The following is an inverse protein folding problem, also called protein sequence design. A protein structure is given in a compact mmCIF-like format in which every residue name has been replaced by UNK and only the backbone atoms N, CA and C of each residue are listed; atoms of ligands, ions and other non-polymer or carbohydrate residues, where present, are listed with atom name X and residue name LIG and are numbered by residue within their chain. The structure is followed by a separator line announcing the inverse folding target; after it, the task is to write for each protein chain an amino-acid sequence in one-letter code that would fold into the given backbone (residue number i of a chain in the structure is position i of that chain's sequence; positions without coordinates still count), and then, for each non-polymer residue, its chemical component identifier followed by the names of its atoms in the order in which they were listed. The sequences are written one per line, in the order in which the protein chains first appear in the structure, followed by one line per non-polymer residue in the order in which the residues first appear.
data_IF_778805469848
#
_entry.id   IF_778805469848
#
_cell.length_a   1.000
_cell.length_b   1.000
_cell.length_c   1.000
_cell.angle_alpha   90.00
_cell.angle_beta   90.00
_cell.angle_gamma   90.00
#
_symmetry.space_group_name_H-M   'P 1'
#
loop_
_entity.id
_entity.type
_entity.pdbx_description
1 polymer ?
#
# COMPACT_ATOMS: atom_id res chain seq x y z
N UNK A 1 -8.09 1.81 -17.50
CA UNK A 1 -8.10 2.09 -15.70
C UNK A 1 -8.73 0.47 -15.25
N UNK A 2 -8.31 0.07 -13.87
CA UNK A 2 -8.99 -1.18 -13.60
C UNK A 2 -9.52 -0.55 -12.46
N UNK A 3 -10.78 -0.27 -12.62
CA UNK A 3 -11.84 0.00 -11.31
C UNK A 3 -11.96 -1.33 -10.23
N UNK A 4 -11.36 -1.33 -9.00
CA UNK A 4 -11.42 -2.22 -7.77
C UNK A 4 -12.06 -1.61 -6.92
N UNK A 5 -13.62 -2.20 -6.83
CA UNK A 5 -14.92 -1.66 -6.30
C UNK A 5 -14.72 -2.97 -4.81
N UNK A 6 -15.46 -2.44 -3.81
CA UNK A 6 -15.23 -3.56 -2.49
C UNK A 6 -16.51 -4.37 -2.98
N UNK A 7 -16.18 -5.20 -2.69
CA UNK A 7 -17.38 -6.66 -2.76
C UNK A 7 -19.04 -6.30 -2.17
N UNK A 8 -18.96 -5.48 -1.24
CA UNK A 8 -20.21 -5.45 0.00
C UNK A 8 -21.00 -4.47 -0.08
N UNK A 9 -20.03 -3.03 -0.19
CA UNK A 9 -20.42 -1.71 -0.29
C UNK A 9 -20.49 -0.90 -1.62
N UNK A 10 -19.80 -1.78 -3.20
CA UNK A 10 -19.54 -1.41 -4.32
C UNK A 10 -18.60 0.02 -4.87
N UNK A 11 -18.38 0.76 -3.42
CA UNK A 11 -17.44 1.77 -3.36
C UNK A 11 -16.05 1.48 -4.28
N UNK A 12 -15.65 2.82 -4.72
CA UNK A 12 -14.17 2.02 -5.27
C UNK A 12 -13.58 2.44 -4.33
N UNK A 13 -12.14 1.40 -4.40
CA UNK A 13 -11.34 1.27 -3.04
C UNK A 13 -10.34 1.99 -3.56
N UNK A 14 -9.99 2.04 -5.09
CA UNK A 14 -9.05 3.29 -5.26
C UNK A 14 -9.49 4.70 -6.26
N UNK A 15 -9.00 5.67 -5.78
CA UNK A 15 -9.79 6.68 -6.01
C UNK A 15 -8.70 7.52 -7.11
N UNK A 16 -7.96 6.93 -7.76
CA UNK A 16 -6.63 7.80 -8.36
C UNK A 16 -6.01 8.10 -8.13
N UNK A 17 -5.92 7.96 -6.79
CA UNK A 17 -4.57 8.42 -6.50
C UNK A 17 -3.40 7.72 -6.81
N UNK A 18 -2.36 8.37 -7.15
CA UNK A 18 -0.94 7.35 -6.92
C UNK A 18 -0.50 7.53 -5.14
N UNK A 19 -0.89 6.43 -5.07
CA UNK A 19 0.18 5.70 -3.34
C UNK A 19 1.46 5.72 -3.92
N UNK A 20 2.21 6.76 -3.21
CA UNK A 20 3.63 6.57 -3.21
C UNK A 20 4.33 4.89 -2.25
N UNK A 21 4.36 4.10 -2.84
CA UNK A 21 5.17 2.95 -2.31
C UNK A 21 7.03 3.76 -1.45
N UNK A 22 7.14 3.21 -0.85
CA UNK A 22 8.82 3.50 -0.12
C UNK A 22 9.45 2.03 -0.61
N UNK A 23 11.14 2.14 -0.26
CA UNK A 23 11.59 1.07 -0.38
C UNK A 23 12.39 1.05 1.44
N UNK A 24 12.62 -0.21 1.94
CA UNK A 24 12.84 -0.47 2.91
C UNK A 24 14.11 0.85 3.42
N UNK A 25 14.81 1.59 2.95
CA UNK A 25 15.51 2.34 2.94
C UNK A 25 14.66 3.84 2.80
N UNK A 26 13.31 4.04 3.07
CA UNK A 26 12.81 5.19 2.76
C UNK A 26 12.55 6.05 1.91
N UNK A 27 13.03 5.89 0.51
CA UNK A 27 13.24 6.16 -1.23
C UNK A 27 11.89 5.66 -1.76
N UNK A 28 11.37 6.87 -2.06
CA UNK A 28 10.32 6.94 -3.28
C UNK A 28 10.88 5.74 -4.64
N UNK A 29 9.90 4.92 -4.17
CA UNK A 29 10.04 3.53 -5.42
C UNK A 29 9.65 3.76 -6.50
N UNK A 30 10.69 3.91 -7.88
CA UNK A 30 10.31 4.23 -8.93
C UNK A 30 10.39 3.55 -9.72
N UNK A 31 10.49 2.04 -9.83
CA UNK A 31 9.50 0.99 -10.58
C UNK A 31 9.05 -0.37 -9.52
N UNK A 32 8.05 -0.81 -9.61
CA UNK A 32 7.25 -1.55 -8.96
C UNK A 32 7.96 -3.03 -8.97
N UNK A 33 8.76 -3.10 -9.80
CA UNK A 33 9.84 -4.24 -9.78
C UNK A 33 11.25 -3.93 -9.29
N UNK A 34 11.60 -2.80 -8.78
CA UNK A 34 12.77 -3.01 -8.20
C UNK A 34 12.74 -3.68 -6.63
N UNK A 35 13.20 -4.77 -7.20
CA UNK A 35 13.91 -5.78 -5.68
C UNK A 35 15.00 -5.29 -5.03
N UNK A 36 14.42 -4.33 -3.94
CA UNK A 36 15.48 -3.30 -2.82
C UNK A 36 16.43 -4.14 -2.00
N UNK A 37 17.85 -3.99 -1.70
CA UNK A 37 18.93 -4.83 -1.08
C UNK A 37 18.37 -5.98 -0.80
N UNK A 38 19.24 -7.26 -1.14
CA UNK A 38 19.60 -8.07 -0.47
C UNK A 38 20.92 -8.76 -0.41
N UNK A 39 20.87 -9.62 0.90
CA UNK A 39 22.16 -10.43 0.93
C UNK A 39 21.71 -11.90 1.32
N UNK A 40 21.09 -12.04 2.12
CA UNK A 40 20.04 -13.51 2.40
C UNK A 40 18.62 -13.77 2.71
N UNK A 41 17.32 -12.55 2.15
CA UNK A 41 16.06 -12.59 2.54
C UNK A 41 15.80 -11.81 1.98
N UNK A 42 15.50 -12.12 0.26
CA UNK A 42 14.50 -11.08 -0.76
C UNK A 42 12.79 -11.07 -0.40
N UNK A 43 12.90 -10.39 1.58
CA UNK A 43 11.87 -10.11 1.60
C UNK A 43 11.33 -8.72 0.45
N UNK A 44 10.18 -8.83 -0.45
CA UNK A 44 9.72 -7.91 -0.93
C UNK A 44 9.24 -6.71 0.36
N UNK A 45 10.48 -5.57 0.51
CA UNK A 45 10.31 -4.80 1.71
C UNK A 45 9.62 -3.28 1.03
N UNK A 46 8.32 -3.29 0.11
CA UNK A 46 7.87 -2.14 -0.42
C UNK A 46 6.68 -2.15 0.60
N UNK A 47 6.36 -0.86 1.33
CA UNK A 47 5.76 -0.22 2.37
C UNK A 47 5.23 1.36 1.59
N UNK A 48 3.69 1.44 2.17
CA UNK A 48 3.15 2.35 2.04
C UNK A 48 3.42 3.56 3.48
N UNK A 49 4.15 4.80 3.73
CA UNK A 49 4.23 5.52 5.09
C UNK A 49 2.69 5.58 5.57
N UNK A 50 2.31 5.70 6.84
CA UNK A 50 1.21 6.21 7.69
C UNK A 50 0.54 7.20 7.34
N UNK A 51 1.71 8.32 7.19
CA UNK A 51 1.57 9.76 6.49
C UNK A 51 1.04 9.49 5.27
N UNK A 52 0.76 8.60 4.37
CA UNK A 52 0.71 8.60 2.98
C UNK A 52 -0.29 7.40 2.75
N UNK A 53 -0.96 7.38 3.63
CA UNK A 53 -1.91 6.01 3.65
C UNK A 53 -3.48 6.55 3.66
N UNK A 54 -4.15 5.94 2.56
CA UNK A 54 -5.28 6.17 2.36
C UNK A 54 -6.65 6.21 3.71
N UNK A 55 -6.72 7.27 3.72
CA UNK A 55 -8.05 6.85 5.23
C UNK A 55 -8.92 5.52 5.06
N UNK A 56 -9.23 5.13 4.12
CA UNK A 56 -10.12 3.87 3.94
C UNK A 56 -9.34 3.03 4.46
N UNK A 57 -8.18 3.06 3.94
CA UNK A 57 -6.90 1.64 4.18
C UNK A 57 -6.91 1.72 6.07
N UNK A 58 -6.35 2.72 6.63
CA UNK A 58 -6.09 3.10 8.07
C UNK A 58 -7.53 3.12 8.75
N UNK A 59 -8.91 3.07 7.89
CA UNK A 59 -9.93 2.51 8.78
C UNK A 59 -10.22 1.56 8.83
N UNK A 60 -9.81 0.84 7.51
CA UNK A 60 -10.08 -0.59 7.85
C UNK A 60 -8.77 -1.71 8.80
N UNK A 61 -8.10 -1.27 8.70
CA UNK A 61 -6.74 -1.70 9.43
C UNK A 61 -6.90 -1.71 11.48
N UNK A 62 -8.08 -0.10 11.34
CA UNK A 62 -7.93 0.24 13.07
C UNK A 62 -9.47 -0.62 13.01
N UNK A 63 -10.53 -0.90 12.34
CA UNK A 63 -11.21 -2.01 12.66
C UNK A 63 -10.91 -3.19 13.07
N UNK A 64 -9.69 -3.73 12.68
CA UNK A 64 -9.43 -5.06 12.46
C UNK A 64 -9.38 -4.98 13.94
N UNK A 65 -8.85 -4.53 14.95
CA UNK A 65 -8.37 -4.38 15.96
C UNK A 65 -9.61 -4.30 17.52
N UNK A 66 -11.01 -4.41 17.07
CA UNK A 66 -12.16 -5.19 17.81
C UNK A 66 -12.74 -6.16 17.42
N UNK A 67 -11.95 -6.97 16.93
CA UNK A 67 -12.58 -8.27 17.06
C UNK A 67 -11.77 -10.23 17.71
#
# INVERSE_FOLDING_TARGET
MMEVKCKHCRKDLFDNECILLFTSHHEVKKNPMDVGCGASDSEFCSYVSMDKLPKWIEHAINQVKFL
#
